data_IF_517638298656
#
_entry.id   IF_517638298656
#
_cell.length_a   1.000
_cell.length_b   1.000
_cell.length_c   1.000
_cell.angle_alpha   90.00
_cell.angle_beta   90.00
_cell.angle_gamma   90.00
#
_symmetry.space_group_name_H-M   'P 1'
#
loop_
_entity.id
_entity.type
_entity.pdbx_description
1 polymer ?
#
# COMPACT_ATOMS: atom_id res chain seq x y z
N UNK A 1 10.77 -17.90 -15.30
CA UNK A 1 10.28 -16.88 -16.30
C UNK A 1 10.71 -17.08 -17.58
N UNK A 2 11.92 -16.85 -17.84
CA UNK A 2 12.48 -17.54 -19.17
C UNK A 2 12.09 -18.33 -20.06
N UNK A 3 11.80 -19.85 -19.52
CA UNK A 3 11.16 -21.09 -19.77
C UNK A 3 9.58 -20.31 -19.98
N UNK A 4 8.66 -20.29 -19.17
CA UNK A 4 7.27 -19.71 -19.48
C UNK A 4 6.81 -18.82 -20.08
N UNK A 5 7.74 -17.92 -20.65
CA UNK A 5 7.42 -16.66 -21.81
C UNK A 5 8.22 -17.41 -23.24
N UNK A 6 8.60 -18.33 -23.26
CA UNK A 6 9.25 -18.98 -24.68
C UNK A 6 10.00 -17.86 -25.33
N UNK A 7 9.31 -17.70 -26.67
CA UNK A 7 9.68 -17.39 -28.22
C UNK A 7 9.42 -15.31 -27.74
N UNK A 8 8.52 -15.34 -26.99
CA UNK A 8 7.94 -13.87 -26.89
C UNK A 8 9.14 -12.43 -26.28
N UNK A 9 8.67 -12.22 -26.87
CA UNK A 9 9.89 -10.68 -26.48
C UNK A 9 9.64 -9.93 -25.36
N UNK A 10 10.98 -10.36 -24.23
CA UNK A 10 10.53 -9.43 -22.94
C UNK A 10 11.79 -9.29 -22.73
N UNK A 11 11.81 -8.11 -21.58
CA UNK A 11 13.06 -8.17 -20.14
C UNK A 11 12.58 -8.45 -19.22
N UNK A 12 13.16 -8.79 -18.06
CA UNK A 12 13.43 -9.02 -16.95
C UNK A 12 13.66 -8.02 -16.05
N UNK A 13 12.84 -7.19 -15.97
CA UNK A 13 13.86 -6.13 -14.82
C UNK A 13 13.64 -6.76 -13.12
N UNK A 14 14.43 -6.43 -12.44
CA UNK A 14 15.01 -6.92 -11.36
C UNK A 14 15.29 -5.91 -10.34
N UNK A 15 14.60 -5.76 -9.14
CA UNK A 15 15.06 -4.93 -8.28
C UNK A 15 15.29 -5.22 -7.35
N UNK A 16 16.73 -4.95 -6.61
CA UNK A 16 17.00 -4.64 -5.49
C UNK A 16 17.35 -3.82 -4.04
N UNK A 17 16.18 -3.75 -3.45
CA UNK A 17 15.92 -3.11 -2.23
C UNK A 17 16.84 -2.75 -1.36
N UNK A 18 18.63 -2.74 -1.93
CA UNK A 18 19.61 -2.18 -1.09
C UNK A 18 20.05 -3.43 -0.49
N UNK A 19 20.18 -4.36 -0.91
CA UNK A 19 20.50 -6.19 0.27
C UNK A 19 21.85 -5.74 0.34
N UNK A 20 22.31 -6.41 1.62
CA UNK A 20 23.53 -6.36 2.10
C UNK A 20 24.12 -7.64 2.39
N UNK A 21 23.77 -8.41 1.42
CA UNK A 21 24.10 -10.25 1.53
C UNK A 21 24.82 -9.93 -0.36
N UNK A 22 24.95 -11.15 -0.17
CA UNK A 22 25.08 -11.66 -1.74
C UNK A 22 24.35 -11.50 -3.15
N UNK A 23 23.21 -10.93 -2.86
CA UNK A 23 22.22 -10.90 -3.72
C UNK A 23 22.41 -9.85 -4.86
N UNK A 24 23.26 -8.60 -4.56
CA UNK A 24 24.01 -7.65 -5.70
C UNK A 24 24.50 -8.08 -6.84
N UNK A 25 25.26 -9.14 -6.13
CA UNK A 25 26.94 -9.73 -7.22
C UNK A 25 26.03 -10.91 -7.83
N UNK A 26 24.89 -11.40 -7.38
CA UNK A 26 23.82 -12.64 -8.19
C UNK A 26 23.36 -11.58 -8.91
N UNK A 27 22.82 -10.72 -9.31
CA UNK A 27 21.59 -9.51 -9.97
C UNK A 27 23.00 -9.66 -11.26
N UNK A 28 24.32 -9.15 -10.62
CA UNK A 28 25.10 -8.98 -11.52
C UNK A 28 25.15 -9.52 -12.69
N UNK A 29 25.88 -10.80 -12.31
CA UNK A 29 25.71 -12.20 -13.03
C UNK A 29 25.25 -12.80 -14.11
N UNK A 30 23.85 -12.16 -13.73
CA UNK A 30 22.19 -13.00 -14.13
C UNK A 30 22.70 -11.55 -15.66
N UNK A 31 23.11 -10.44 -15.20
CA UNK A 31 22.72 -9.46 -16.12
C UNK A 31 23.81 -9.27 -16.71
N UNK A 32 25.07 -9.77 -16.40
CA UNK A 32 26.06 -9.82 -17.35
C UNK A 32 26.52 -11.65 -18.62
N UNK A 33 25.20 -12.28 -17.84
CA UNK A 33 24.97 -13.60 -18.80
C UNK A 33 23.89 -13.46 -19.68
N UNK A 34 22.99 -12.65 -19.93
CA UNK A 34 21.80 -12.30 -20.56
C UNK A 34 21.06 -10.51 -20.31
N UNK A 35 21.29 -10.13 -21.68
CA UNK A 35 21.15 -8.55 -21.77
C UNK A 35 19.91 -8.26 -21.83
N UNK A 36 18.82 -9.57 -21.52
CA UNK A 36 17.38 -9.22 -21.32
C UNK A 36 17.15 -8.93 -19.55
N UNK A 37 18.17 -9.47 -19.17
CA UNK A 37 17.75 -9.03 -17.68
C UNK A 37 18.72 -7.65 -17.15
N UNK A 38 18.05 -6.80 -17.10
CA UNK A 38 17.56 -5.26 -16.22
C UNK A 38 17.72 -5.34 -14.69
N UNK A 39 18.90 -4.39 -14.10
CA UNK A 39 18.86 -4.35 -12.66
C UNK A 39 18.66 -2.97 -12.12
N UNK A 40 18.16 -3.02 -11.68
CA UNK A 40 18.10 -1.92 -10.78
C UNK A 40 18.32 -1.60 -8.88
N UNK A 41 19.32 -1.25 -8.42
CA UNK A 41 19.93 -1.32 -7.22
C UNK A 41 19.97 0.01 -6.65
N UNK A 42 18.45 -0.26 -5.57
CA UNK A 42 18.61 0.93 -4.81
C UNK A 42 19.53 1.26 -3.59
N UNK A 43 19.95 2.47 -3.39
CA UNK A 43 20.58 3.09 -2.22
C UNK A 43 20.83 2.51 -0.73
N UNK A 44 19.49 1.96 -0.15
CA UNK A 44 19.15 1.11 0.82
C UNK A 44 17.73 0.61 0.68
N UNK A 45 17.90 0.17 1.16
CA UNK A 45 15.98 -0.39 2.08
C UNK A 45 14.89 0.60 2.13
N UNK A 46 14.08 0.84 0.50
CA UNK A 46 13.13 1.90 0.72
C UNK A 46 11.69 0.82 1.19
N UNK A 47 11.89 -0.66 1.41
CA UNK A 47 10.46 -1.42 0.88
C UNK A 47 10.06 -1.96 -0.06
N UNK A 48 9.13 -2.77 0.52
CA UNK A 48 8.61 -3.77 -1.10
C UNK A 48 7.73 -2.81 -2.09
N UNK A 49 6.92 -2.04 -1.52
CA UNK A 49 5.76 -1.80 -2.71
C UNK A 49 6.87 -0.19 -3.33
N UNK A 50 7.99 0.05 -2.54
CA UNK A 50 8.71 1.19 -3.47
C UNK A 50 9.66 0.47 -4.36
N UNK A 51 10.22 -0.49 -4.24
CA UNK A 51 11.05 -1.58 -4.68
C UNK A 51 10.15 -2.10 -6.23
N UNK A 52 9.02 -2.25 -6.01
CA UNK A 52 7.89 -2.54 -7.02
C UNK A 52 7.56 -1.03 -7.87
N UNK A 53 7.64 -0.53 -6.99
CA UNK A 53 7.60 1.28 -8.07
C UNK A 53 8.82 1.30 -8.89
N UNK A 54 9.78 0.89 -8.26
CA UNK A 54 11.00 0.94 -9.35
C UNK A 54 11.26 0.91 -10.44
N UNK A 55 11.03 -0.66 -10.71
CA UNK A 55 10.66 -1.69 -10.73
C UNK A 55 9.45 -0.95 -12.19
N UNK A 56 8.53 -0.75 -11.93
CA UNK A 56 7.57 -0.29 -12.77
C UNK A 56 8.15 1.13 -13.34
N UNK A 57 9.00 1.64 -12.80
CA UNK A 57 8.96 3.20 -13.64
C UNK A 57 10.03 2.87 -14.67
N UNK A 58 10.86 2.20 -14.44
CA UNK A 58 11.70 1.59 -15.64
C UNK A 58 11.31 0.28 -16.30
N UNK A 59 10.18 -0.22 -16.35
CA UNK A 59 9.55 -0.84 -17.60
C UNK A 59 9.61 -0.04 -18.08
N UNK A 60 9.71 -1.08 -19.91
CA UNK A 60 8.87 -0.58 -21.00
C UNK A 60 7.99 -1.29 -22.22
N UNK A 61 8.01 -2.30 -21.62
CA UNK A 61 7.12 -3.40 -22.39
C UNK A 61 5.71 -2.85 -22.63
N UNK A 62 4.97 -2.86 -23.49
CA UNK A 62 3.82 -2.75 -23.57
C UNK A 62 2.76 -3.07 -22.69
N UNK A 63 2.77 -4.53 -21.85
CA UNK A 63 2.30 -5.36 -20.79
C UNK A 63 3.24 -5.51 -19.50
N UNK A 64 3.17 -4.98 -18.52
CA UNK A 64 4.31 -5.36 -17.45
C UNK A 64 3.75 -6.58 -16.54
N UNK A 65 4.38 -7.02 -16.22
CA UNK A 65 3.97 -7.72 -15.30
C UNK A 65 4.71 -7.91 -13.68
N UNK A 66 4.10 -7.64 -12.30
CA UNK A 66 4.47 -7.68 -11.24
C UNK A 66 4.72 -8.93 -10.99
N UNK A 67 6.20 -9.37 -10.30
CA UNK A 67 6.27 -11.07 -9.52
C UNK A 67 7.08 -11.25 -8.38
N UNK A 68 6.57 -11.72 -7.46
CA UNK A 68 7.42 -11.66 -6.15
C UNK A 68 8.74 -13.11 -6.42
N UNK A 69 9.90 -12.45 -5.88
CA UNK A 69 10.91 -13.65 -6.57
C UNK A 69 11.27 -14.44 -5.13
N UNK A 70 10.29 -14.83 -4.70
CA UNK A 70 10.19 -16.33 -3.64
C UNK A 70 9.50 -17.31 -4.02
N UNK A 71 9.58 -17.47 -5.44
CA UNK A 71 8.70 -18.80 -6.31
C UNK A 71 7.88 -19.10 -5.61
N UNK A 72 6.86 -18.24 -4.96
CA UNK A 72 5.71 -18.37 -4.58
C UNK A 72 4.52 -18.49 -5.74
N UNK A 73 4.51 -17.74 -6.53
CA UNK A 73 3.72 -17.03 -7.41
C UNK A 73 4.60 -18.03 -8.87
N UNK A 74 3.44 -18.92 -9.87
CA UNK A 74 4.11 -19.63 -10.86
C UNK A 74 3.92 -18.71 -11.87
N UNK A 75 5.08 -18.39 -12.69
CA UNK A 75 5.19 -17.45 -13.63
C UNK A 75 4.51 -17.78 -14.96
N UNK A 76 4.22 -19.62 -15.17
CA UNK A 76 3.40 -20.29 -16.22
C UNK A 76 2.58 -19.26 -16.13
N UNK A 77 1.37 -18.24 -15.33
CA UNK A 77 0.13 -17.82 -15.04
C UNK A 77 0.29 -16.83 -16.17
N UNK A 78 1.29 -16.62 -16.64
CA UNK A 78 2.02 -15.02 -17.48
C UNK A 78 0.97 -15.50 -18.72
N UNK A 79 1.10 -16.55 -19.25
CA UNK A 79 0.30 -16.61 -20.40
C UNK A 79 -1.02 -16.95 -20.61
N UNK A 80 -1.69 -17.12 -19.51
CA UNK A 80 -3.15 -17.10 -19.05
C UNK A 80 -3.27 -15.60 -19.12
N UNK A 81 -2.05 -14.87 -18.56
CA UNK A 81 -2.65 -13.26 -18.09
C UNK A 81 -2.47 -12.69 -19.70
N UNK A 82 -1.91 -12.93 -20.17
CA UNK A 82 -1.50 -12.39 -21.60
C UNK A 82 -2.70 -12.40 -22.34
N UNK A 83 -3.52 -14.14 -22.59
CA UNK A 83 -5.05 -14.30 -23.16
C UNK A 83 -5.63 -13.02 -22.74
N UNK A 84 -5.93 -12.69 -21.43
CA UNK A 84 -7.59 -11.99 -21.11
C UNK A 84 -6.81 -10.37 -21.45
N UNK A 85 -5.54 -10.18 -21.11
CA UNK A 85 -5.37 -8.62 -21.97
C UNK A 85 -5.11 -8.63 -23.40
N UNK A 86 -5.19 -9.51 -24.41
CA UNK A 86 -5.30 -9.75 -25.83
C UNK A 86 -6.95 -10.01 -25.85
N UNK A 87 -8.06 -9.75 -24.93
CA UNK A 87 -9.29 -9.97 -25.38
C UNK A 87 -9.74 -8.85 -24.59
N UNK A 88 -8.92 -7.49 -24.75
CA UNK A 88 -9.36 -6.54 -23.76
C UNK A 88 -8.92 -6.15 -22.08
N UNK A 89 -8.91 -6.70 -21.41
CA UNK A 89 -8.37 -6.75 -20.03
C UNK A 89 -7.33 -6.10 -19.73
N UNK A 90 -7.33 -4.51 -19.33
CA UNK A 90 -6.03 -3.57 -18.69
C UNK A 90 -5.45 -3.96 -17.80
N UNK A 91 -5.77 -4.88 -16.80
CA UNK A 91 -5.67 -4.94 -15.54
C UNK A 91 -5.54 -6.78 -15.03
N UNK A 92 -4.69 -7.78 -15.15
CA UNK A 92 -4.91 -9.01 -14.78
C UNK A 92 -4.49 -9.20 -13.66
N UNK A 93 -5.14 -10.10 -12.78
CA UNK A 93 -4.90 -9.77 -11.29
C UNK A 93 -4.72 -11.61 -11.02
N UNK A 94 -3.54 -12.01 -10.14
CA UNK A 94 -4.03 -13.47 -9.49
C UNK A 94 -4.76 -13.23 -8.62
N UNK A 95 -5.37 -14.41 -8.29
CA UNK A 95 -6.08 -14.78 -7.13
C UNK A 95 -5.86 -15.86 -6.22
N UNK A 96 -5.38 -16.30 -5.27
CA UNK A 96 -5.45 -17.73 -4.72
C UNK A 96 -6.08 -18.45 -4.33
N UNK A 97 -6.59 -19.00 -4.74
CA UNK A 97 -7.62 -20.58 -4.70
C UNK A 97 -7.45 -20.49 -3.16
N UNK A 98 -8.69 -20.56 -2.85
CA UNK A 98 -8.49 -21.41 -1.35
C UNK A 98 -8.21 -22.31 -0.65
N UNK A 99 -7.42 -22.50 0.43
CA UNK A 99 -6.49 -23.88 0.74
C UNK A 99 -7.68 -24.96 1.75
N UNK A 100 -8.00 -25.67 0.63
CA UNK A 100 -9.03 -26.55 1.63
C UNK A 100 -8.47 -27.11 3.17
N UNK A 101 -8.89 -27.27 4.33
CA UNK A 101 -8.11 -27.29 5.32
C UNK A 101 -8.13 -25.85 6.25
N UNK A 102 -8.57 -24.64 6.16
CA UNK A 102 -8.40 -23.95 7.17
C UNK A 102 -9.22 -23.79 8.40
N UNK A 103 -8.90 -23.67 9.98
CA UNK A 103 -10.18 -23.55 10.50
C UNK A 103 -10.72 -22.54 10.37
N UNK A 104 -12.33 -23.11 10.95
CA UNK A 104 -13.23 -22.58 10.55
C UNK A 104 -13.31 -20.68 11.31
N UNK A 105 -12.85 -20.83 12.51
CA UNK A 105 -12.41 -19.63 13.61
C UNK A 105 -11.57 -19.11 12.61
N UNK A 106 -10.40 -19.15 12.19
CA UNK A 106 -9.21 -18.46 11.28
C UNK A 106 -10.45 -17.88 9.84
N UNK A 107 -10.93 -18.71 9.24
CA UNK A 107 -11.85 -18.00 8.85
C UNK A 107 -12.88 -17.17 8.85
N UNK A 108 -13.40 -16.87 9.51
CA UNK A 108 -14.70 -16.44 10.23
C UNK A 108 -13.65 -15.16 10.89
N UNK A 109 -13.04 -15.07 11.46
CA UNK A 109 -11.91 -14.01 11.97
C UNK A 109 -11.36 -13.25 10.66
N UNK A 110 -10.84 -13.87 9.67
CA UNK A 110 -10.63 -13.25 8.29
C UNK A 110 -11.94 -12.70 7.63
N UNK A 111 -12.71 -13.10 7.63
CA UNK A 111 -14.34 -12.82 7.08
C UNK A 111 -14.77 -11.49 7.12
N UNK A 112 -14.76 -11.68 8.86
CA UNK A 112 -15.03 -10.34 9.76
C UNK A 112 -14.05 -9.07 9.66
N UNK A 113 -12.96 -9.43 9.37
CA UNK A 113 -11.66 -8.10 9.39
C UNK A 113 -11.54 -8.11 7.78
N UNK A 114 -12.02 -8.26 6.74
CA UNK A 114 -11.84 -8.45 5.65
C UNK A 114 -13.16 -7.42 5.39
N UNK A 115 -14.70 -7.61 5.89
CA UNK A 115 -16.00 -6.87 5.67
C UNK A 115 -15.84 -5.55 6.25
N UNK A 116 -15.10 -5.41 7.41
CA UNK A 116 -14.41 -4.15 8.06
C UNK A 116 -13.57 -3.49 7.47
N UNK A 117 -12.46 -4.21 6.79
CA UNK A 117 -11.49 -3.02 6.28
C UNK A 117 -12.49 -2.68 4.92
N UNK A 118 -12.88 -3.80 3.88
CA UNK A 118 -13.75 -3.39 2.90
C UNK A 118 -14.68 -2.23 2.84
N UNK A 119 -15.66 -2.16 4.11
CA UNK A 119 -16.36 -0.98 4.77
C UNK A 119 -15.66 0.22 5.23
N UNK A 120 -14.49 0.23 5.38
CA UNK A 120 -13.46 1.20 6.03
C UNK A 120 -12.69 1.88 4.31
N UNK A 121 -12.52 0.54 3.79
CA UNK A 121 -11.31 0.93 3.10
C UNK A 121 -11.77 1.99 1.33
N UNK A 122 -13.53 1.44 1.28
CA UNK A 122 -14.06 2.07 -0.26
C UNK A 122 -13.03 1.42 -1.28
N UNK A 123 -12.77 0.44 -1.36
CA UNK A 123 -11.87 0.07 -2.25
C UNK A 123 -12.37 -1.32 -2.25
N UNK A 124 -13.33 -2.14 -3.67
CA UNK A 124 -13.29 -3.59 -3.15
C UNK A 124 -12.20 -4.30 -3.91
N UNK A 125 -11.15 -4.65 -2.81
CA UNK A 125 -9.97 -5.58 -2.84
C UNK A 125 -10.42 -6.85 -3.22
N UNK A 126 -10.34 -7.97 -3.73
CA UNK A 126 -10.45 -9.24 -3.89
C UNK A 126 -9.46 -9.87 -2.36
N UNK A 127 -9.99 -10.08 -1.53
CA UNK A 127 -9.22 -10.57 -0.41
C UNK A 127 -7.88 -11.36 -0.52
N UNK A 128 -7.72 -12.33 -1.67
CA UNK A 128 -6.85 -12.86 -2.22
C UNK A 128 -5.84 -12.75 -3.12
N UNK A 129 -5.98 -11.55 -3.44
CA UNK A 129 -5.44 -11.00 -4.24
C UNK A 129 -3.89 -10.58 -3.83
N UNK A 130 -2.68 -10.98 -4.78
CA UNK A 130 -1.21 -10.42 -4.62
C UNK A 130 -0.81 -9.61 -5.11
N UNK A 131 0.53 -9.23 -4.97
CA UNK A 131 1.26 -8.52 -6.10
C UNK A 131 1.29 -8.78 -7.36
N UNK A 132 1.35 -10.16 -7.68
CA UNK A 132 1.28 -10.77 -9.28
C UNK A 132 -0.02 -10.03 -10.00
N UNK A 133 0.17 -9.25 -10.85
CA UNK A 133 -0.77 -9.23 -11.56
C UNK A 133 0.06 -7.98 -13.03
N UNK A 134 -0.38 -8.13 -13.90
CA UNK A 134 -0.26 -7.74 -15.40
C UNK A 134 -1.26 -6.47 -15.53
N UNK A 135 -0.54 -5.09 -16.19
CA UNK A 135 -0.81 -4.07 -16.33
C UNK A 135 -0.68 -3.91 -17.96
N UNK A 136 -1.82 -3.17 -18.24
CA UNK A 136 -1.55 -2.58 -20.06
C UNK A 136 -0.57 -1.00 -19.31
N UNK A 137 -0.16 -1.08 -20.76
CA UNK A 137 0.46 0.35 -20.43
C UNK A 137 0.08 1.54 -20.08
N UNK A 138 -1.09 1.86 -20.93
CA UNK A 138 -1.94 2.71 -20.34
C UNK A 138 -2.65 3.00 -18.68
N UNK A 139 -2.37 1.62 -18.31
CA UNK A 139 -3.18 1.58 -16.80
C UNK A 139 -1.85 1.73 -16.24
N UNK A 140 -0.71 1.27 -16.39
CA UNK A 140 0.32 1.56 -15.99
C UNK A 140 1.06 3.22 -15.84
N UNK A 141 0.88 3.59 -16.97
CA UNK A 141 1.21 5.09 -17.05
C UNK A 141 0.06 5.85 -16.36
N UNK A 142 -1.00 5.67 -16.22
CA UNK A 142 -2.33 6.27 -15.02
C UNK A 142 -1.76 5.71 -13.81
N UNK A 143 -1.34 4.69 -13.14
CA UNK A 143 -0.84 4.06 -11.69
C UNK A 143 0.69 4.93 -11.56
N UNK A 144 1.49 5.25 -12.63
CA UNK A 144 2.74 5.74 -12.57
C UNK A 144 2.62 7.45 -12.50
N UNK A 145 1.68 8.09 -12.72
CA UNK A 145 1.29 9.35 -12.61
C UNK A 145 0.49 9.86 -11.05
N UNK A 146 0.19 8.78 -10.58
CA UNK A 146 0.03 8.76 -9.03
C UNK A 146 1.65 8.43 -8.16
N UNK A 147 2.17 9.79 -7.53
CA UNK A 147 3.27 10.01 -7.02
C UNK A 147 3.36 9.95 -5.31
N UNK A 148 2.24 9.22 -4.79
CA UNK A 148 1.95 9.27 -3.45
C UNK A 148 2.92 8.57 -2.67
N UNK A 149 3.13 8.53 -1.59
CA UNK A 149 4.51 8.29 -0.63
C UNK A 149 4.02 7.04 -0.11
N UNK A 150 2.93 7.08 0.67
CA UNK A 150 1.98 5.88 1.16
C UNK A 150 1.84 5.19 0.05
N UNK A 151 2.40 4.23 -0.73
CA UNK A 151 1.81 3.50 -1.80
C UNK A 151 0.73 2.03 -1.44
N UNK A 152 -0.16 2.03 -1.99
CA UNK A 152 -0.32 0.91 -1.70
C UNK A 152 -0.77 0.08 -2.95
N UNK A 153 -0.26 -0.41 -3.99
CA UNK A 153 -0.24 -0.88 -5.16
C UNK A 153 -1.61 -1.40 -5.72
N UNK A 154 -1.73 -2.56 -4.70
CA UNK A 154 -2.96 -3.43 -4.82
C UNK A 154 -4.60 -2.15 -5.15
N UNK A 155 -4.53 -0.99 -4.21
CA UNK A 155 -6.06 -0.31 -4.10
C UNK A 155 -5.31 0.49 -4.82
N UNK A 156 -4.32 1.48 -5.47
CA UNK A 156 -4.02 2.37 -6.65
C UNK A 156 -4.75 1.14 -8.00
N UNK A 157 -4.09 0.00 -8.32
CA UNK A 157 -4.29 -0.60 -9.57
C UNK A 157 -6.14 -0.54 -9.76
N UNK A 158 -7.24 -0.85 -8.66
CA UNK A 158 -8.35 -0.65 -8.80
C UNK A 158 -8.84 0.38 -8.49
N UNK A 159 -8.16 2.00 -8.00
CA UNK A 159 -9.07 3.20 -7.98
C UNK A 159 -8.18 3.65 -9.61
N UNK A 160 -7.59 2.70 -10.22
CA UNK A 160 -7.45 3.53 -12.01
C UNK A 160 -8.93 3.04 -12.73
N UNK A 161 -9.52 2.72 -12.04
CA UNK A 161 -11.07 2.22 -12.74
C UNK A 161 -10.95 1.42 -13.96
N UNK A 162 -9.81 0.71 -14.53
CA UNK A 162 -9.50 -0.20 -16.30
C UNK A 162 -10.03 -1.34 -16.10
N UNK A 163 -10.73 -1.69 -16.86
CA UNK A 163 -11.02 -3.20 -17.33
C UNK A 163 -10.10 -4.08 -16.42
N UNK A 164 -10.68 -4.52 -15.58
CA UNK A 164 -9.70 -5.51 -14.65
C UNK A 164 -10.32 -7.45 -15.07
N UNK A 165 -9.27 -8.27 -15.14
CA UNK A 165 -10.30 -9.43 -14.65
C UNK A 165 -8.99 -10.47 -14.17
N UNK A 166 -9.84 -11.22 -12.93
CA UNK A 166 -9.19 -11.95 -12.22
C UNK A 166 -8.86 -13.46 -12.39
N UNK A 167 -7.53 -14.43 -12.55
CA UNK A 167 -6.99 -15.70 -12.99
C UNK A 167 -6.53 -16.09 -11.60
N UNK A 168 -8.09 -17.30 -10.97
CA UNK A 168 -7.39 -17.81 -10.03
C UNK A 168 -6.41 -18.90 -10.24
N UNK A 169 -5.16 -19.15 -9.06
CA UNK A 169 -4.29 -20.21 -9.07
C UNK A 169 -4.26 -20.80 -7.93
N UNK A 170 -3.77 -22.01 -7.82
CA UNK A 170 -3.57 -22.51 -6.48
C UNK A 170 -1.57 -22.16 -6.20
N UNK A 171 -1.47 -21.56 -4.95
CA UNK A 171 0.00 -21.54 -4.81
C UNK A 171 0.58 -22.26 -4.18
N UNK A 172 2.08 -22.16 -4.06
CA UNK A 172 2.87 -23.56 -3.64
C UNK A 172 3.29 -23.07 -2.44
N UNK A 173 3.39 -24.11 -1.94
CA UNK A 173 4.05 -23.74 -0.39
C UNK A 173 5.85 -23.26 -0.48
N UNK A 174 5.94 -22.07 0.19
CA UNK A 174 7.24 -21.65 0.07
C UNK A 174 8.44 -22.68 0.19
N UNK A 175 9.08 -22.88 -0.83
CA UNK A 175 10.74 -23.70 -0.84
C UNK A 175 11.52 -23.00 -0.02
N UNK A 176 11.37 -21.52 0.27
CA UNK A 176 12.95 -21.30 1.91
C UNK A 176 12.13 -20.22 2.17
N UNK A 177 12.59 -19.78 3.82
CA UNK A 177 12.31 -18.70 4.51
C UNK A 177 11.11 -19.20 5.69
N UNK A 178 10.83 -18.41 6.40
CA UNK A 178 9.84 -18.48 7.79
C UNK A 178 8.89 -17.20 7.64
N UNK A 179 7.94 -17.36 7.78
CA UNK A 179 6.84 -16.54 8.08
C UNK A 179 7.33 -15.44 8.76
N UNK A 180 7.86 -14.05 8.31
CA UNK A 180 8.50 -12.94 8.89
C UNK A 180 6.69 -11.94 9.59
N UNK A 181 5.57 -12.54 9.39
CA UNK A 181 4.21 -11.70 8.90
C UNK A 181 3.85 -11.94 11.06
N UNK A 182 3.93 -10.83 11.76
CA UNK A 182 3.63 -11.01 13.01
C UNK A 182 2.05 -9.85 12.71
N UNK A 183 1.58 -10.28 14.03
CA UNK A 183 0.37 -9.85 14.09
C UNK A 183 0.09 -8.28 13.90
N UNK A 184 1.17 -7.50 14.72
CA UNK A 184 1.79 -6.25 14.32
C UNK A 184 1.66 -5.83 13.30
N UNK A 185 2.72 -6.48 12.20
CA UNK A 185 2.51 -5.79 11.17
C UNK A 185 1.64 -6.09 10.12
N UNK A 186 0.65 -6.77 10.30
CA UNK A 186 -0.36 -7.25 9.76
C UNK A 186 -1.54 -6.23 9.75
N UNK A 187 -1.76 -5.84 11.24
CA UNK A 187 -2.17 -4.44 11.88
C UNK A 187 -1.93 -3.45 11.53
N UNK A 188 -0.47 -2.92 11.40
CA UNK A 188 -0.19 -1.98 10.41
C UNK A 188 -0.41 -1.47 9.12
N UNK A 189 0.09 -2.44 8.39
CA UNK A 189 -0.29 -2.87 7.21
C UNK A 189 -1.76 -2.46 6.80
N UNK A 190 -2.61 -3.34 7.33
CA UNK A 190 -4.31 -2.76 7.46
C UNK A 190 -4.49 -1.12 7.82
N UNK A 191 -4.16 -1.05 8.59
CA UNK A 191 -4.38 0.40 8.99
C UNK A 191 -3.41 1.57 7.74
N UNK A 192 -2.02 0.99 7.35
CA UNK A 192 -2.13 2.02 6.45
C UNK A 192 -2.68 1.63 5.01
N UNK A 193 -3.03 0.82 4.65
CA UNK A 193 -4.02 0.80 3.74
C UNK A 193 -5.56 1.20 3.42
N UNK A 194 -5.77 1.44 4.85
CA UNK A 194 -7.01 1.85 5.29
C UNK A 194 -6.85 3.81 5.25
N UNK A 195 -5.90 4.16 6.07
CA UNK A 195 -5.55 5.39 6.04
C UNK A 195 -5.41 5.73 4.18
N UNK A 196 -4.69 5.09 3.61
CA UNK A 196 -4.74 5.93 2.40
C UNK A 196 -5.52 6.20 1.42
N UNK A 197 -6.56 4.98 1.67
CA UNK A 197 -7.63 5.26 1.02
C UNK A 197 -8.85 5.56 1.16
N UNK A 198 -9.31 5.81 2.62
CA UNK A 198 -10.36 6.22 3.26
C UNK A 198 -10.24 7.61 4.35
N UNK A 199 -11.54 8.37 4.52
CA UNK A 199 -11.29 9.49 5.47
C UNK A 199 -12.73 8.73 6.41
N UNK A 200 -12.69 7.82 6.16
CA UNK A 200 -13.80 7.41 7.65
C UNK A 200 -13.24 7.25 8.88
N UNK A 201 -11.67 6.79 8.99
CA UNK A 201 -11.37 7.26 10.62
C UNK A 201 -11.24 8.88 11.06
N UNK A 202 -11.42 9.54 10.37
CA UNK A 202 -11.42 10.91 10.44
C UNK A 202 -12.93 11.48 10.44
N UNK A 203 -13.69 10.08 9.70
CA UNK A 203 -15.35 10.67 10.24
C UNK A 203 -15.49 10.14 11.05
N UNK A 204 -15.70 9.32 11.61
CA UNK A 204 -15.61 8.69 13.01
C UNK A 204 -15.24 9.51 14.49
N UNK A 205 -14.19 10.06 14.16
CA UNK A 205 -13.96 10.91 15.41
C UNK A 205 -14.67 12.31 15.53
N UNK A 206 -15.24 12.62 14.19
CA UNK A 206 -16.22 13.55 14.06
C UNK A 206 -17.26 13.48 14.40
N UNK A 207 -17.84 12.31 14.46
CA UNK A 207 -19.39 12.06 14.65
C UNK A 207 -18.97 11.76 16.01
N UNK A 208 -18.15 10.89 17.02
CA UNK A 208 -17.59 10.97 18.50
C UNK A 208 -18.08 12.38 18.73
N UNK A 209 -16.86 13.30 18.20
CA UNK A 209 -17.15 14.70 18.71
C UNK A 209 -18.07 15.33 19.14
N UNK A 210 -19.04 15.29 17.98
CA UNK A 210 -20.34 15.47 17.87
C UNK A 210 -21.59 15.34 18.51
N UNK A 211 -21.31 13.56 19.23
CA UNK A 211 -22.49 12.86 19.99
C UNK A 211 -22.34 13.22 21.27
N UNK A 212 -20.84 13.13 21.73
CA UNK A 212 -20.23 13.86 23.26
C UNK A 212 -20.54 15.40 23.45
N UNK A 213 -20.66 16.04 22.10
CA UNK A 213 -20.78 17.32 22.45
C UNK A 213 -22.28 17.82 22.67
N UNK A 214 -23.24 16.85 21.71
CA UNK A 214 -24.55 17.06 21.68
C UNK A 214 -24.63 16.46 23.20
N UNK A 215 -24.83 15.65 23.78
CA UNK A 215 -24.69 14.89 24.69
C UNK A 215 -24.38 15.82 25.73
N UNK A 216 -23.65 16.30 26.21
CA UNK A 216 -23.32 17.62 27.14
C UNK A 216 -24.11 18.76 26.92
N UNK A 217 -24.40 19.38 25.41
CA UNK A 217 -25.27 20.27 25.60
C UNK A 217 -26.49 19.83 26.43
N UNK A 218 -27.12 18.65 26.35
CA UNK A 218 -28.56 18.17 26.59
C UNK A 218 -28.23 18.15 28.39
N UNK A 219 -26.80 17.19 28.89
CA UNK A 219 -27.05 17.37 30.40
C UNK A 219 -26.25 18.92 30.63
N UNK A 220 -26.02 19.77 30.54
CA UNK A 220 -25.96 21.33 30.84
C UNK A 220 -26.94 21.54 31.72
N UNK A 221 -28.11 22.04 31.01
CA UNK A 221 -29.30 22.83 31.44
C UNK A 221 -30.24 21.38 32.66
N UNK A 222 -29.77 20.09 32.57
CA UNK A 222 -30.27 19.03 33.09
C UNK A 222 -30.23 19.01 34.89
N UNK A 223 -28.45 19.11 34.45
CA UNK A 223 -27.94 19.30 36.14
C UNK A 223 -27.85 20.83 36.93
N UNK A 224 -28.11 22.21 35.83
CA UNK A 224 -28.61 23.28 36.53
C UNK A 224 -30.05 23.20 36.86
N UNK A 225 -31.07 22.65 36.23
CA UNK A 225 -32.63 22.11 36.70
C UNK A 225 -32.20 21.20 37.89
N UNK A 226 -31.54 20.71 38.27
CA UNK A 226 -31.42 19.25 39.27
C UNK A 226 -30.94 20.14 40.57
N UNK A 227 -30.29 21.05 40.53
CA UNK A 227 -29.35 22.22 40.90
C UNK A 227 -30.20 23.45 41.87
N UNK A 228 -31.31 23.91 40.86
CA UNK A 228 -32.25 24.55 41.04
C UNK A 228 -33.30 24.19 42.50
N UNK A 229 -33.80 22.80 41.94
CA UNK A 229 -34.49 22.04 42.50
C UNK A 229 -34.17 21.53 44.17
N UNK A 230 -32.79 22.22 44.49
CA UNK A 230 -32.53 21.53 45.88
C UNK A 230 -31.97 20.21 45.84
N UNK A 231 -32.18 19.11 44.74
CA UNK A 231 -31.43 17.55 44.67
C UNK A 231 -30.04 17.96 44.13
N UNK A 232 -29.08 17.90 45.41
CA UNK A 232 -27.72 17.78 45.34
C UNK A 232 -27.42 16.47 45.00
N UNK A 233 -26.57 16.29 44.01
CA UNK A 233 -25.89 15.07 43.85
C UNK A 233 -24.32 15.06 44.38
N UNK A 234 -23.99 14.17 45.18
CA UNK A 234 -22.80 14.53 45.41
C UNK A 234 -21.42 13.95 44.20
N UNK A 235 -21.39 14.29 43.69
CA UNK A 235 -20.65 14.43 42.24
C UNK A 235 -18.92 13.90 41.87
N UNK A 236 -18.22 14.07 43.28
CA UNK A 236 -16.82 14.01 42.73
C UNK A 236 -16.55 12.67 41.74
N UNK A 237 -16.62 11.59 42.00
CA UNK A 237 -16.73 10.39 41.46
C UNK A 237 -17.32 10.40 39.90
N UNK A 238 -18.51 10.58 39.71
CA UNK A 238 -19.27 11.03 38.68
C UNK A 238 -18.32 12.13 37.65
N UNK A 239 -17.96 13.06 38.49
CA UNK A 239 -17.21 14.28 37.08
C UNK A 239 -16.06 13.70 37.00
N UNK A 240 -15.20 13.08 37.79
CA UNK A 240 -13.55 12.08 38.03
C UNK A 240 -14.09 11.44 36.24
N UNK A 241 -15.08 10.45 36.58
CA UNK A 241 -15.15 9.86 35.37
C UNK A 241 -15.76 10.19 33.79
N UNK A 242 -16.50 11.34 33.53
CA UNK A 242 -16.93 12.16 32.75
C UNK A 242 -15.92 12.93 32.25
N UNK A 243 -14.75 13.45 33.17
CA UNK A 243 -13.62 13.61 32.64
C UNK A 243 -12.35 13.11 32.26
N UNK A 244 -12.06 11.99 32.68
CA UNK A 244 -11.56 11.27 32.07
C UNK A 244 -11.73 10.20 30.56
N UNK A 245 -13.59 10.04 30.50
CA UNK A 245 -14.07 9.46 29.27
C UNK A 245 -14.05 11.10 28.25
N UNK A 246 -14.21 11.93 28.84
CA UNK A 246 -13.96 13.34 27.41
C UNK A 246 -12.79 13.42 27.16
N UNK A 247 -11.55 13.71 27.92
CA UNK A 247 -10.55 13.01 27.62
C UNK A 247 -9.81 12.48 26.56
N UNK A 248 -10.18 11.08 27.35
CA UNK A 248 -9.41 9.78 26.25
C UNK A 248 -9.99 9.56 24.91
N UNK A 249 -11.13 10.29 24.92
CA UNK A 249 -11.94 10.63 23.02
C UNK A 249 -11.37 11.54 22.64
N UNK A 250 -11.29 13.05 23.24
CA UNK A 250 -10.13 13.34 22.54
C UNK A 250 -9.08 13.48 22.28
N UNK A 251 -8.22 12.72 22.92
CA UNK A 251 -6.86 12.38 22.91
C UNK A 251 -6.92 11.18 21.62
N UNK A 252 -7.61 10.38 21.31
CA UNK A 252 -8.04 9.56 20.56
C UNK A 252 -8.29 10.53 18.61
N UNK A 253 -9.01 11.12 18.96
CA UNK A 253 -9.55 12.15 17.63
C UNK A 253 -8.46 12.70 17.49
N UNK A 254 -7.54 13.46 18.87
CA UNK A 254 -6.20 13.93 18.40
C UNK A 254 -5.09 13.24 17.16
N UNK A 255 -5.34 11.46 18.26
CA UNK A 255 -4.16 11.14 17.71
C UNK A 255 -5.03 10.42 16.42
N UNK A 256 -5.89 10.10 15.61
CA UNK A 256 -5.94 10.10 14.16
C UNK A 256 -6.06 11.87 13.21
N UNK A 257 -5.97 12.86 14.35
CA UNK A 257 -5.68 14.00 12.86
C UNK A 257 -4.15 13.55 13.15
N UNK A 258 -3.60 13.75 13.90
CA UNK A 258 -1.80 14.17 13.99
C UNK A 258 -2.08 12.69 12.88
N UNK A 259 -2.29 11.50 12.67
CA UNK A 259 -1.94 10.36 11.65
C UNK A 259 -1.68 10.95 10.45
N UNK A 260 -3.21 11.66 9.97
CA UNK A 260 -3.42 12.22 8.56
C UNK A 260 -2.77 13.49 8.38
N UNK A 261 -2.14 14.38 9.61
CA UNK A 261 -1.10 15.77 9.65
C UNK A 261 0.48 15.00 9.27
N UNK A 262 0.75 13.99 9.73
CA UNK A 262 1.77 13.15 9.18
C UNK A 262 2.02 12.97 7.93
N UNK A 263 0.54 12.11 7.47
CA UNK A 263 0.48 11.93 5.88
C UNK A 263 1.05 12.93 5.30
N UNK A 264 0.18 14.20 5.58
CA UNK A 264 0.20 15.46 4.15
C UNK A 264 1.74 16.02 4.62
N UNK A 265 2.04 15.91 6.05
CA UNK A 265 3.39 16.41 5.92
C UNK A 265 4.68 15.51 5.21
N UNK A 266 4.31 14.37 5.23
CA UNK A 266 5.50 13.41 4.34
C UNK A 266 5.09 13.84 2.48
N UNK A 267 3.85 13.80 2.21
CA UNK A 267 3.69 14.50 0.79
C UNK A 267 4.37 15.71 0.02
N UNK A 268 3.96 16.81 1.61
CA UNK A 268 4.25 17.98 1.02
C UNK A 268 6.10 18.34 1.04
N UNK A 269 6.75 17.41 1.62
CA UNK A 269 8.43 17.37 1.29
C UNK A 269 8.74 17.11 0.40
N UNK A 270 7.97 16.74 -0.50
CA UNK A 270 8.12 16.08 -2.07
C UNK A 270 9.76 15.01 -2.21
N UNK A 271 9.90 14.90 -1.15
CA UNK A 271 11.05 13.41 -1.28
C UNK A 271 11.24 12.62 -2.42
N UNK A 272 12.19 12.52 -3.17
CA UNK A 272 11.57 10.81 -3.85
C UNK A 272 11.07 9.93 -3.31
N UNK A 273 10.16 9.30 -4.04
CA UNK A 273 10.27 7.75 -3.59
C UNK A 273 11.62 7.07 -3.21
N UNK A 274 12.47 6.72 -3.66
CA UNK A 274 13.79 6.24 -4.15
C UNK A 274 14.69 6.38 -4.50
N UNK A 275 15.62 6.31 -4.56
CA UNK A 275 17.21 6.72 -4.90
C UNK A 275 17.68 5.38 -5.69
N UNK A 276 18.35 5.82 -7.38
CA UNK A 276 18.85 3.81 -7.47
C UNK A 276 20.50 4.28 -7.36
N UNK A 277 21.06 3.23 -6.71
CA UNK A 277 22.38 3.15 -6.39
C UNK A 277 23.24 2.98 -7.94
N UNK A 278 22.73 1.98 -8.30
CA UNK A 278 23.46 1.58 -9.79
C UNK A 278 22.02 0.74 -10.93
N UNK A 279 22.68 1.07 -12.25
CA UNK A 279 21.70 0.22 -13.04
C UNK A 279 22.54 -0.54 -13.90
N UNK A 280 21.66 -1.76 -14.53
CA UNK A 280 22.74 -2.90 -15.45
C UNK A 280 21.80 -2.93 -16.38
N UNK A 281 21.78 -2.88 -17.62
CA UNK A 281 21.69 -3.17 -19.11
C UNK A 281 20.08 -2.07 -19.13
N UNK A 282 20.33 -1.48 -18.42
CA UNK A 282 19.37 0.11 -18.52
C UNK A 282 20.02 1.37 -19.49
N UNK A 283 19.47 2.04 -20.08
CA UNK A 283 20.11 3.09 -20.60
C UNK A 283 20.17 4.09 -19.33
N UNK A 284 21.41 5.21 -19.23
CA UNK A 284 21.10 6.11 -17.97
C UNK A 284 20.13 6.97 -18.40
N UNK A 285 19.15 7.74 -17.73
CA UNK A 285 18.58 8.79 -17.36
C UNK A 285 19.73 10.10 -18.20
N UNK A 286 18.95 11.08 -19.35
CA UNK A 286 19.75 11.92 -19.29
C UNK A 286 19.96 12.95 -18.01
N UNK A 287 21.21 13.22 -18.08
CA UNK A 287 21.95 14.01 -16.72
C UNK A 287 20.75 15.07 -16.28
N UNK A 288 19.94 15.66 -17.05
CA UNK A 288 19.01 17.17 -16.65
C UNK A 288 17.86 15.92 -16.29
N UNK A 289 17.62 15.06 -15.89
CA UNK A 289 16.36 14.23 -15.45
C UNK A 289 16.13 14.10 -14.04
N UNK A 290 17.80 14.19 -13.57
CA UNK A 290 18.19 14.28 -12.35
C UNK A 290 18.23 16.10 -11.74
N UNK A 291 17.19 16.84 -12.19
CA UNK A 291 17.69 18.42 -11.85
C UNK A 291 17.66 17.91 -9.92
N UNK A 292 18.66 18.82 -9.66
CA UNK A 292 19.01 19.19 -8.64
C UNK A 292 18.22 20.35 -8.16
N UNK A 293 17.46 20.13 -7.04
CA UNK A 293 16.54 21.44 -6.09
C UNK A 293 17.64 22.55 -6.12
N UNK A 294 18.66 22.98 -6.96
CA UNK A 294 19.03 23.67 -6.96
C UNK A 294 19.15 25.06 -7.69
N UNK A 295 17.61 25.40 -8.63
CA UNK A 295 17.54 26.50 -9.18
C UNK A 295 16.84 27.67 -9.03
N UNK A 296 15.97 27.42 -7.28
CA UNK A 296 14.98 27.96 -6.72
C UNK A 296 16.13 28.98 -6.18
N UNK A 297 16.83 29.47 -5.70
CA UNK A 297 17.87 30.12 -5.04
C UNK A 297 18.61 31.47 -6.59
N UNK A 298 17.63 32.15 -6.20
CA UNK A 298 18.34 33.23 -7.72
C UNK A 298 19.34 33.92 -7.40
N UNK A 299 20.68 33.82 -8.13
CA UNK A 299 21.03 34.34 -8.08
C UNK A 299 21.66 35.57 -7.03
N UNK A 300 22.18 36.27 -6.16
CA UNK A 300 22.15 37.12 -5.35
C UNK A 300 22.59 38.66 -5.91
N UNK A 301 23.33 38.74 -7.15
CA UNK A 301 23.65 39.60 -7.52
C UNK A 301 23.99 39.62 -9.14
N UNK A 302 22.91 40.15 -9.48
CA UNK A 302 21.85 40.19 -10.77
C UNK A 302 20.68 41.61 -10.62
#
# INVERSE_FOLDING_TARGET
VCAALGELPFELLLVDDGSTDGTAVALDRLADADPRVRVVTLSRNFGHQTALTAGLDHARGDVVVMLDADLQDPPELISTMLEHWRRGCDVVYAVRSVRAGESRFKLTSARWFYSLFDSLAQIDLSANSGDFRMLDRRALDALLAMRERHRFLRGMTVWVGFTQAAVPYARDPRTAGKTKYTLGRMLRFSADAILSFSDRPLQLATLLGLLISSLAFIAIPVVIALRVLGNYLPGFSTITIVVLLLGGIQLISIGIIGEYVGRIYDEVKGRPLYLVRSRRNLPQPPRDAVAPAREVLGDPDR
#
